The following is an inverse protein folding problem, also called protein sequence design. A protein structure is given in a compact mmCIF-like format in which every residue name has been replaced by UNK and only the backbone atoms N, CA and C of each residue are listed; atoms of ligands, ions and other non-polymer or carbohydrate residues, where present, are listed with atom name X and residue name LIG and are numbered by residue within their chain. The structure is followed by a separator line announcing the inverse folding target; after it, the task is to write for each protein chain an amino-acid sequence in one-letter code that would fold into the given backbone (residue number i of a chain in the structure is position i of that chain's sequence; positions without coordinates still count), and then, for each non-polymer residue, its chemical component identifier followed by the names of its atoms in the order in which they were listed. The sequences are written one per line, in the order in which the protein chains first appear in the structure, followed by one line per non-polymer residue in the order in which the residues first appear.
data_IF_003348943629
#
_entry.id   IF_003348943629
#
_cell.length_a   1.000
_cell.length_b   1.000
_cell.length_c   1.000
_cell.angle_alpha   90.00
_cell.angle_beta   90.00
_cell.angle_gamma   90.00
#
_symmetry.space_group_name_H-M   'P 1'
#
loop_
_entity.id
_entity.type
_entity.pdbx_description
1 polymer ?
#
# COMPACT_ATOMS: atom_id res chain seq x y z
N UNK A 1 59.77 24.49 -23.34
CA UNK A 1 58.92 23.90 -24.42
C UNK A 1 58.58 22.59 -24.01
N UNK A 2 59.07 21.46 -23.31
CA UNK A 2 58.61 20.16 -23.13
C UNK A 2 57.96 19.99 -21.84
N UNK A 3 57.91 21.08 -20.82
CA UNK A 3 57.38 21.19 -19.76
C UNK A 3 55.48 22.07 -19.62
N UNK A 4 55.69 22.71 -20.98
CA UNK A 4 54.64 23.61 -21.17
C UNK A 4 53.63 22.60 -22.02
N UNK A 5 54.47 21.52 -22.57
CA UNK A 5 53.51 20.51 -23.66
C UNK A 5 52.69 19.73 -22.41
N UNK A 6 53.72 19.00 -21.54
CA UNK A 6 53.29 18.01 -20.32
C UNK A 6 52.04 18.78 -19.40
N UNK A 7 52.15 20.07 -19.02
CA UNK A 7 50.77 20.93 -18.46
C UNK A 7 50.07 21.28 -19.26
N UNK A 8 49.93 21.42 -20.80
CA UNK A 8 48.37 21.04 -21.55
C UNK A 8 47.64 19.72 -21.53
N UNK A 9 48.63 18.44 -21.72
CA UNK A 9 48.38 17.28 -21.60
C UNK A 9 47.89 17.06 -20.47
N UNK A 10 48.37 17.50 -19.12
CA UNK A 10 47.73 17.00 -18.34
C UNK A 10 46.43 17.68 -17.98
N UNK A 11 46.17 19.13 -18.56
CA UNK A 11 45.15 19.86 -18.05
C UNK A 11 43.58 18.98 -18.91
N UNK A 12 44.49 19.26 -20.30
CA UNK A 12 43.27 18.26 -20.74
C UNK A 12 42.39 16.86 -20.54
N UNK A 13 43.62 16.20 -20.09
CA UNK A 13 43.36 14.59 -19.28
C UNK A 13 42.04 14.70 -17.93
N UNK A 14 42.68 15.76 -17.23
CA UNK A 14 41.62 16.31 -15.67
C UNK A 14 40.34 16.59 -16.41
N UNK A 15 40.28 17.41 -17.70
CA UNK A 15 39.04 17.84 -18.26
C UNK A 15 38.39 17.03 -19.19
N UNK A 16 38.69 15.53 -19.48
CA UNK A 16 38.06 14.87 -20.35
C UNK A 16 37.54 13.84 -18.81
N UNK A 17 38.33 13.59 -17.53
CA UNK A 17 37.79 12.50 -16.56
C UNK A 17 36.90 13.54 -15.79
N UNK A 18 36.08 14.84 -16.16
CA UNK A 18 35.13 15.40 -15.04
C UNK A 18 33.95 16.01 -16.07
N UNK A 19 33.89 15.10 -17.05
CA UNK A 19 32.24 15.67 -17.92
C UNK A 19 31.10 14.96 -17.10
N UNK A 20 30.99 15.60 -16.13
CA UNK A 20 29.18 15.47 -15.93
C UNK A 20 28.97 15.49 -16.65
N UNK A 21 27.53 14.78 -17.63
CA UNK A 21 26.44 14.54 -18.92
C UNK A 21 25.89 15.76 -18.14
N UNK A 22 25.71 17.17 -18.65
CA UNK A 22 24.43 18.16 -18.26
C UNK A 22 22.94 17.02 -18.29
N UNK A 23 21.81 17.20 -17.39
CA UNK A 23 20.59 17.26 -17.11
C UNK A 23 20.33 16.90 -18.98
N UNK A 24 19.61 16.33 -19.27
CA UNK A 24 19.18 15.93 -20.71
C UNK A 24 17.62 16.34 -20.68
N UNK A 25 16.91 16.84 -21.52
CA UNK A 25 15.92 17.25 -21.19
C UNK A 25 14.64 16.48 -21.59
N UNK A 26 15.33 15.20 -22.14
CA UNK A 26 14.56 13.90 -22.77
C UNK A 26 13.32 14.02 -23.78
N UNK A 27 12.76 13.09 -24.40
CA UNK A 27 11.60 13.34 -25.72
C UNK A 27 10.60 13.56 -24.33
N UNK A 28 10.37 15.36 -24.85
CA UNK A 28 8.66 15.27 -24.30
C UNK A 28 7.97 14.33 -24.49
N UNK A 29 7.54 13.70 -23.23
CA UNK A 29 6.27 12.38 -23.21
C UNK A 29 4.77 13.87 -23.44
N UNK A 30 4.88 13.72 -25.10
CA UNK A 30 3.79 13.99 -25.46
C UNK A 30 1.70 13.75 -24.81
N UNK A 31 2.36 12.55 -24.18
CA UNK A 31 0.95 12.24 -23.51
C UNK A 31 0.94 12.37 -22.00
N UNK A 32 2.12 12.76 -21.71
CA UNK A 32 2.20 13.46 -19.98
C UNK A 32 1.64 14.76 -19.67
N UNK A 33 0.76 15.34 -19.81
CA UNK A 33 0.99 16.51 -19.38
C UNK A 33 0.17 17.46 -18.14
N UNK A 34 -0.20 18.54 -17.65
CA UNK A 34 -0.68 19.02 -16.43
C UNK A 34 -1.65 18.64 -16.60
N UNK A 35 -2.79 19.00 -17.55
CA UNK A 35 -3.84 18.73 -17.69
C UNK A 35 -4.01 17.39 -18.06
N UNK A 36 -3.57 16.26 -18.22
CA UNK A 36 -3.74 14.73 -18.52
C UNK A 36 -3.48 14.37 -16.79
N UNK A 37 -2.57 15.12 -16.05
CA UNK A 37 -2.30 14.32 -14.77
C UNK A 37 -3.49 14.65 -13.95
N UNK A 38 -4.10 15.88 -13.94
CA UNK A 38 -5.33 16.70 -13.20
C UNK A 38 -6.85 15.95 -13.53
N UNK A 39 -6.49 15.33 -14.76
CA UNK A 39 -8.00 14.78 -15.13
C UNK A 39 -7.75 13.05 -14.37
N UNK A 40 -6.54 12.60 -14.97
CA UNK A 40 -6.44 11.57 -14.41
C UNK A 40 -6.36 11.41 -12.40
N UNK A 41 -5.75 12.66 -11.47
CA UNK A 41 -6.71 12.66 -10.41
C UNK A 41 -7.97 12.31 -9.97
N UNK A 42 -8.70 13.30 -10.97
CA UNK A 42 -10.14 13.70 -10.90
C UNK A 42 -10.52 12.21 -11.05
N UNK A 43 -10.46 11.84 -11.81
CA UNK A 43 -10.96 10.05 -12.07
C UNK A 43 -10.62 9.08 -10.82
N UNK A 44 -9.25 9.47 -10.14
CA UNK A 44 -9.37 8.37 -9.18
C UNK A 44 -9.35 8.91 -7.81
N UNK A 45 -10.16 10.43 -7.83
CA UNK A 45 -10.87 11.61 -6.82
C UNK A 45 -12.29 10.69 -6.97
N UNK A 46 -12.92 10.63 -7.92
CA UNK A 46 -14.29 10.53 -8.15
C UNK A 46 -14.29 8.63 -7.96
N UNK A 47 -13.01 8.17 -8.47
CA UNK A 47 -13.57 6.46 -8.25
C UNK A 47 -12.28 5.75 -7.74
N UNK A 48 -11.74 5.66 -7.02
CA UNK A 48 -10.65 4.72 -6.16
C UNK A 48 -10.07 3.68 -6.78
N UNK A 49 -11.82 2.44 -6.96
CA UNK A 49 -11.37 0.83 -7.50
C UNK A 49 -11.08 1.35 -9.40
N UNK A 50 -10.91 2.44 -9.74
CA UNK A 50 -10.42 2.49 -11.56
C UNK A 50 -9.50 1.69 -11.58
N UNK A 51 -9.23 0.73 -12.68
CA UNK A 51 -8.44 0.06 -13.45
C UNK A 51 -7.90 1.02 -13.95
N UNK A 52 -6.77 0.66 -14.69
CA UNK A 52 -6.11 0.82 -15.95
C UNK A 52 -7.04 1.12 -17.20
N UNK A 53 -7.39 0.03 -17.30
CA UNK A 53 -8.43 -0.44 -18.71
C UNK A 53 -9.16 0.71 -18.41
N UNK A 54 -10.22 1.41 -17.61
CA UNK A 54 -10.87 2.41 -17.56
C UNK A 54 -10.47 3.54 -17.64
N UNK A 55 -9.30 3.90 -17.04
CA UNK A 55 -9.09 5.06 -17.45
C UNK A 55 -8.31 5.36 -18.72
N UNK A 56 -7.88 4.33 -19.30
CA UNK A 56 -7.13 4.15 -20.96
C UNK A 56 -8.50 4.13 -21.77
N UNK A 57 -9.53 3.80 -21.41
CA UNK A 57 -10.67 3.67 -22.29
C UNK A 57 -11.59 5.77 -21.86
N UNK A 58 -11.38 5.86 -21.08
CA UNK A 58 -11.45 7.50 -20.84
C UNK A 58 -10.77 8.21 -21.93
N UNK A 59 -9.51 8.34 -21.61
CA UNK A 59 -8.20 8.98 -21.90
C UNK A 59 -7.74 8.99 -23.62
N UNK A 60 -8.40 7.65 -23.65
CA UNK A 60 -6.92 7.35 -24.93
C UNK A 60 -5.76 6.88 -25.11
N UNK A 61 -5.10 6.80 -23.32
CA UNK A 61 -3.23 7.00 -23.49
C UNK A 61 -3.42 5.76 -23.06
N UNK A 62 -1.76 5.41 -22.87
CA UNK A 62 -0.91 3.87 -23.05
C UNK A 62 -1.18 3.90 -21.51
N UNK A 63 -1.52 2.52 -20.89
CA UNK A 63 -1.39 1.70 -19.95
C UNK A 63 0.31 2.61 -19.21
N UNK A 64 1.15 2.91 -19.84
CA UNK A 64 2.30 3.06 -19.86
C UNK A 64 2.52 4.12 -18.90
N UNK A 65 2.01 5.46 -19.97
CA UNK A 65 1.93 6.75 -19.10
C UNK A 65 0.99 7.05 -18.06
N UNK A 66 -0.14 6.46 -18.24
CA UNK A 66 -0.86 5.99 -16.68
C UNK A 66 -0.46 5.47 -15.60
N UNK A 67 0.55 4.68 -15.78
CA UNK A 67 1.27 4.12 -14.80
C UNK A 67 2.69 5.35 -14.10
N UNK A 68 2.96 5.75 -15.36
CA UNK A 68 4.08 6.86 -14.87
C UNK A 68 2.97 8.25 -14.05
N UNK A 69 2.20 8.55 -14.57
CA UNK A 69 1.18 9.27 -13.54
C UNK A 69 0.42 8.87 -12.95
N UNK A 70 0.47 8.20 -12.36
CA UNK A 70 0.36 7.80 -10.87
C UNK A 70 1.24 7.57 -10.06
N UNK A 71 2.47 7.42 -10.31
CA UNK A 71 2.99 6.52 -9.55
C UNK A 71 4.29 7.63 -9.27
N UNK A 72 4.53 8.39 -10.64
CA UNK A 72 5.86 9.71 -10.42
C UNK A 72 4.95 10.71 -10.01
N UNK A 73 3.97 10.79 -10.15
CA UNK A 73 3.13 12.55 -10.53
C UNK A 73 2.46 12.52 -9.39
N UNK A 74 2.02 11.58 -9.40
CA UNK A 74 0.68 11.58 -8.18
C UNK A 74 1.08 10.83 -6.91
N UNK A 75 2.27 10.29 -7.17
CA UNK A 75 2.41 9.35 -5.50
C UNK A 75 1.71 8.43 -4.95
N UNK A 76 0.93 7.65 -5.99
CA UNK A 76 0.17 6.81 -5.65
C UNK A 76 0.25 5.58 -5.87
N UNK A 77 -0.34 4.57 -5.45
CA UNK A 77 -0.46 3.01 -4.84
C UNK A 77 -1.14 2.33 -5.34
N UNK A 78 -1.86 1.06 -5.67
CA UNK A 78 -2.91 0.09 -5.35
C UNK A 78 -2.64 -0.79 -4.25
N UNK A 79 -3.35 -0.64 -3.75
CA UNK A 79 -3.71 -1.55 -1.78
C UNK A 79 -5.32 -1.73 -2.14
N UNK A 80 -5.01 -3.14 -1.66
CA UNK A 80 -6.35 -4.00 -1.01
C UNK A 80 -6.74 -3.78 0.24
N UNK A 81 -7.96 -3.35 1.30
CA UNK A 81 -8.27 -2.93 2.01
C UNK A 81 -7.93 -3.94 2.91
N UNK A 82 -7.46 -3.86 4.31
CA UNK A 82 -7.32 -5.09 5.01
C UNK A 82 -8.85 -5.02 5.86
N UNK A 83 -9.08 -6.47 5.58
CA UNK A 83 -10.08 -7.10 6.63
C UNK A 83 -9.53 -6.96 8.36
N UNK A 84 -11.42 -6.00 8.51
CA UNK A 84 -11.63 -5.93 10.02
C UNK A 84 -12.72 -6.91 10.63
N UNK A 85 -12.34 -7.56 11.85
CA UNK A 85 -14.31 -8.49 12.10
C UNK A 85 -14.99 -6.90 12.65
N UNK A 86 -14.51 -6.09 13.24
CA UNK A 86 -15.68 -5.31 13.49
C UNK A 86 -14.86 -4.00 13.43
N UNK A 87 -15.99 -2.89 13.48
CA UNK A 87 -15.58 -1.54 13.38
C UNK A 87 -15.62 -1.05 15.12
N UNK A 88 -14.43 -0.99 16.26
CA UNK A 88 -14.75 -0.33 17.23
C UNK A 88 -15.25 0.71 17.56
N UNK A 89 -16.52 1.01 18.64
CA UNK A 89 -16.09 2.40 19.07
C UNK A 89 -15.24 2.59 20.12
N UNK A 90 -14.80 3.83 20.92
CA UNK A 90 -14.40 4.53 21.48
C UNK A 90 -13.99 3.71 23.00
N UNK A 91 -14.71 3.42 23.31
CA UNK A 91 -15.13 3.12 25.01
C UNK A 91 -14.61 1.35 25.05
N UNK A 92 -15.21 1.16 23.36
CA UNK A 92 -14.67 -0.76 23.11
C UNK A 92 -13.05 -0.75 23.39
N UNK A 93 -12.68 0.11 22.42
CA UNK A 93 -11.06 0.28 22.43
C UNK A 93 -10.54 0.53 24.08
N UNK A 94 -11.14 1.94 24.67
CA UNK A 94 -10.54 1.65 26.08
C UNK A 94 -10.73 0.48 27.02
N UNK A 95 -11.44 -0.16 26.37
CA UNK A 95 -12.14 -1.44 28.03
C UNK A 95 -10.84 -2.54 27.35
N UNK A 96 -10.57 -2.55 25.60
CA UNK A 96 -9.50 -3.74 25.18
C UNK A 96 -8.41 -3.21 25.94
N UNK A 97 -8.05 -2.25 25.96
CA UNK A 97 -6.43 -1.82 26.26
C UNK A 97 -6.58 -1.93 28.26
N UNK A 98 -7.36 -1.57 28.47
CA UNK A 98 -7.53 -1.78 30.18
C UNK A 98 -7.66 -3.28 30.65
N UNK A 99 -8.40 -4.25 29.63
CA UNK A 99 -8.22 -5.42 29.94
C UNK A 99 -6.97 -6.05 29.76
N UNK A 100 -5.96 -5.46 28.37
CA UNK A 100 -4.86 -6.39 28.11
C UNK A 100 -3.84 -5.51 28.86
N UNK A 101 -3.90 -4.69 29.35
CA UNK A 101 -2.76 -4.36 30.55
C UNK A 101 -3.33 -5.08 31.98
N UNK A 102 -4.04 -5.66 32.24
CA UNK A 102 -4.69 -6.41 33.32
C UNK A 102 -3.85 -7.62 33.18
N UNK A 103 -4.42 -8.24 31.68
CA UNK A 103 -3.80 -9.46 31.55
C UNK A 103 -2.29 -9.46 31.74
N UNK A 104 -1.49 -8.27 30.89
CA UNK A 104 -0.04 -8.40 31.02
C UNK A 104 0.23 -8.07 32.28
N UNK A 105 -0.24 -7.00 33.37
CA UNK A 105 0.27 -7.52 35.08
C UNK A 105 0.43 -9.21 35.16
N UNK A 106 -1.13 -9.16 35.79
CA UNK A 106 -1.27 -10.89 35.68
C UNK A 106 -0.12 -11.59 35.46
N UNK A 107 0.11 -11.89 34.05
CA UNK A 107 1.24 -12.49 33.45
C UNK A 107 2.75 -12.21 33.99
N UNK A 108 3.03 -10.60 34.51
CA UNK A 108 3.95 -10.58 34.49
C UNK A 108 4.36 -11.27 36.73
N UNK A 109 3.08 -11.13 36.90
CA UNK A 109 2.79 -11.43 38.54
C UNK A 109 3.26 -12.41 38.81
N UNK A 110 2.44 -13.22 37.99
CA UNK A 110 2.86 -14.61 38.02
C UNK A 110 4.12 -15.38 37.49
N UNK A 111 5.27 -14.76 37.01
CA UNK A 111 6.38 -15.28 36.27
C UNK A 111 6.11 -15.94 34.53
N UNK A 112 4.96 -15.67 34.18
CA UNK A 112 4.40 -16.45 33.21
C UNK A 112 3.42 -17.88 33.49
N UNK A 113 3.36 -17.85 34.50
CA UNK A 113 3.12 -19.76 34.62
C UNK A 113 1.27 -19.71 34.30
N UNK A 114 0.70 -18.94 34.68
CA UNK A 114 -0.72 -18.58 35.00
C UNK A 114 -1.39 -19.04 33.30
N UNK A 115 -0.55 -18.98 32.08
CA UNK A 115 -1.10 -19.45 30.63
C UNK A 115 -0.94 -20.88 30.46
N UNK A 116 -0.23 -21.86 31.44
CA UNK A 116 -0.57 -23.08 31.22
C UNK A 116 -1.60 -23.44 31.83
N UNK A 117 -2.27 -22.84 32.72
CA UNK A 117 -3.40 -23.12 33.38
C UNK A 117 -4.71 -22.28 32.45
N UNK A 118 -4.49 -21.88 31.37
CA UNK A 118 -5.84 -21.04 30.93
C UNK A 118 -6.20 -22.50 29.94
N UNK A 119 -7.22 -23.06 29.52
CA UNK A 119 -7.71 -23.39 28.76
C UNK A 119 -8.54 -22.50 28.47
N UNK A 120 -8.37 -22.55 26.22
CA UNK A 120 -9.35 -21.88 25.57
C UNK A 120 -10.30 -22.55 24.61
N UNK A 121 -11.19 -22.04 24.39
CA UNK A 121 -12.11 -22.88 23.17
C UNK A 121 -12.93 -21.59 22.44
N UNK A 122 -12.78 -22.40 20.89
CA UNK A 122 -13.38 -21.20 19.93
C UNK A 122 -14.21 -21.64 19.10
N UNK A 123 -15.36 -21.25 18.65
CA UNK A 123 -16.17 -21.65 17.31
C UNK A 123 -15.96 -21.57 16.19
N UNK A 124 -15.99 -22.52 15.40
CA UNK A 124 -15.51 -21.72 14.31
C UNK A 124 -16.07 -22.14 12.48
N UNK A 125 -17.07 -21.17 12.24
CA UNK A 125 -17.79 -21.23 11.26
C UNK A 125 -16.90 -21.36 9.75
N UNK A 126 -17.16 -22.69 8.94
CA UNK A 126 -16.55 -23.27 8.21
C UNK A 126 -17.60 -22.92 6.77
N UNK A 127 -17.25 -22.13 5.94
CA UNK A 127 -17.86 -21.95 5.00
C UNK A 127 -17.40 -22.25 3.68
N UNK A 128 -18.19 -23.22 2.30
CA UNK A 128 -18.50 -23.65 1.58
C UNK A 128 -17.55 -22.74 0.18
N UNK A 129 -18.37 -21.44 -0.11
CA UNK A 129 -17.74 -20.26 -0.71
C UNK A 129 -17.19 -19.13 -0.24
N UNK A 130 -16.56 -18.63 -0.69
CA UNK A 130 -16.19 -17.25 -0.27
C UNK A 130 -16.00 -16.26 -1.56
N UNK A 131 -17.34 -15.29 -1.36
CA UNK A 131 -17.94 -14.51 -2.21
C UNK A 131 -16.88 -13.19 -3.04
N UNK A 132 -16.10 -12.77 -1.91
CA UNK A 132 -15.73 -11.68 -2.29
C UNK A 132 -14.09 -11.65 -2.40
N UNK A 133 -13.36 -11.15 -3.83
CA UNK A 133 -12.39 -11.08 -4.00
C UNK A 133 -11.31 -10.20 -3.53
N UNK A 134 -10.74 -10.37 -2.56
CA UNK A 134 -9.43 -9.19 -2.17
C UNK A 134 -9.21 -8.32 -3.53
N UNK A 135 -9.07 -8.68 -4.83
CA UNK A 135 -9.11 -7.91 -5.48
C UNK A 135 -9.92 -6.82 -5.59
N UNK A 136 -11.27 -6.78 -5.91
CA UNK A 136 -12.15 -5.89 -5.58
C UNK A 136 -12.15 -4.83 -4.95
N UNK A 137 -11.42 -5.38 -3.43
CA UNK A 137 -11.14 -3.82 -2.62
C UNK A 137 -9.81 -3.08 -2.96
N UNK A 138 -9.45 -3.38 -3.74
CA UNK A 138 -8.05 -2.22 -4.29
C UNK A 138 -8.39 -1.30 -4.49
N UNK A 139 -8.16 -0.26 -4.18
CA UNK A 139 -7.94 1.27 -4.33
C UNK A 139 -6.57 1.92 -4.89
N UNK A 140 -6.84 3.19 -4.91
CA UNK A 140 -5.54 3.89 -5.52
C UNK A 140 -5.55 4.66 -4.09
N UNK A 141 -4.28 4.98 -3.51
CA UNK A 141 -4.33 5.53 -2.22
C UNK A 141 -2.66 6.41 -2.37
N UNK A 142 -2.92 7.54 -1.44
CA UNK A 142 -1.34 8.14 -0.93
C UNK A 142 -0.64 7.23 -0.23
N UNK A 143 0.80 6.91 -0.11
CA UNK A 143 1.91 6.59 0.29
C UNK A 143 1.40 6.62 2.15
N UNK A 144 1.31 8.09 2.32
CA UNK A 144 0.90 8.59 3.67
C UNK A 144 -0.57 8.42 4.26
N UNK A 145 -1.57 7.63 3.30
CA UNK A 145 -2.90 7.47 3.75
C UNK A 145 -2.68 6.11 4.79
N UNK A 146 -3.88 5.86 5.70
CA UNK A 146 -3.89 4.77 6.54
C UNK A 146 -4.34 4.03 5.27
N UNK A 147 -3.91 2.74 5.42
CA UNK A 147 -5.02 1.50 4.66
C UNK A 147 -6.33 1.26 5.10
N UNK A 148 -7.22 1.07 3.82
CA UNK A 148 -8.55 1.38 4.24
C UNK A 148 -8.99 -0.09 4.76
N UNK A 149 -10.27 -0.39 5.65
CA UNK A 149 -10.94 -1.09 6.20
C UNK A 149 -12.18 -1.86 5.43
N UNK A 150 -12.12 -3.01 5.61
CA UNK A 150 -12.70 -3.61 5.16
C UNK A 150 -13.81 -4.28 6.29
N UNK A 151 -14.60 -4.22 6.76
CA UNK A 151 -16.01 -5.27 7.58
C UNK A 151 -16.14 -6.09 6.86
N UNK A 152 -15.72 -7.27 7.79
CA UNK A 152 -16.31 -9.18 7.14
C UNK A 152 -18.23 -8.75 7.35
N UNK A 153 -18.45 -9.53 6.28
CA UNK A 153 -19.98 -9.78 6.16
C UNK A 153 -19.74 -11.02 5.77
N UNK A 154 -20.51 -12.04 6.75
CA UNK A 154 -20.85 -13.21 6.34
C UNK A 154 -22.03 -13.58 5.24
N UNK A 155 -22.10 -14.02 4.24
CA UNK A 155 -23.07 -14.46 3.36
C UNK A 155 -23.77 -15.71 4.15
N UNK A 156 -24.80 -15.62 4.34
CA UNK A 156 -25.68 -17.18 4.50
C UNK A 156 -25.69 -17.96 3.33
N UNK A 157 -24.92 -19.26 3.45
CA UNK A 157 -24.83 -19.93 2.84
C UNK A 157 -24.41 -21.65 3.35
N UNK A 158 -24.76 -22.62 2.88
CA UNK A 158 -24.14 -23.77 3.79
C UNK A 158 -22.66 -23.99 4.46
N UNK A 159 -22.84 -23.67 5.72
CA UNK A 159 -22.15 -23.87 6.86
C UNK A 159 -21.85 -24.98 7.55
N UNK A 160 -20.17 -25.24 8.21
CA UNK A 160 -20.35 -26.58 9.40
C UNK A 160 -19.81 -25.81 10.70
N UNK A 161 -20.18 -25.76 11.64
CA UNK A 161 -19.42 -25.91 12.87
C UNK A 161 -18.15 -26.98 12.83
N UNK A 162 -16.88 -25.81 13.81
CA UNK A 162 -16.03 -27.18 14.28
C UNK A 162 -15.50 -26.12 15.34
N UNK A 163 -15.47 -27.06 16.93
CA UNK A 163 -15.38 -26.50 17.95
C UNK A 163 -13.68 -27.33 18.35
N UNK A 164 -12.85 -26.57 18.71
CA UNK A 164 -11.36 -26.55 19.47
C UNK A 164 -11.29 -26.33 20.42
N UNK A 165 -10.97 -27.08 21.18
CA UNK A 165 -10.64 -27.09 22.74
C UNK A 165 -8.78 -27.24 22.93
N UNK A 166 -8.31 -26.10 23.44
CA UNK A 166 -6.53 -26.34 23.71
C UNK A 166 -6.34 -25.87 24.88
#
# INVERSE_FOLDING_TARGET
MKLEEETKILNITQQIRNVQDASRSGRPSTSVNEQTIDVVRKIIEDDPHSTYQQIENILGISSTAINSIIHDYLNLRKVCARWVPHKLIDDQKQLRIQFCHHSLKRFEEDQSRCVFDIITDDESWFYHYDPELKEQSKVWMSTADPRPTKIHRTKSAEKRMVAIFS
#
